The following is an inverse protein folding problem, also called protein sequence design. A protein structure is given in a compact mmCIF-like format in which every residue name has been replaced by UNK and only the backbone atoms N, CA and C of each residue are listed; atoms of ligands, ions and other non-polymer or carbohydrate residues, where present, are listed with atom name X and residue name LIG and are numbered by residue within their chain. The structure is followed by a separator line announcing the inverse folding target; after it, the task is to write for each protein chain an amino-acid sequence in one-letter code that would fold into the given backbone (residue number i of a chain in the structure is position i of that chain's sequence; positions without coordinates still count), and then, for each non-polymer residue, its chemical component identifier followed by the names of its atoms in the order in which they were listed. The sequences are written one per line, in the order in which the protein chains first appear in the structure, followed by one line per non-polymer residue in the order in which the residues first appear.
data_IF_447768908189
#
_entry.id   IF_447768908189
#
_cell.length_a   1.000
_cell.length_b   1.000
_cell.length_c   1.000
_cell.angle_alpha   90.00
_cell.angle_beta   90.00
_cell.angle_gamma   90.00
#
_symmetry.space_group_name_H-M   'P 1'
#
loop_
_entity.id
_entity.type
_entity.pdbx_description
1 polymer ?
#
# COMPACT_ATOMS: atom_id res chain seq x y z
N UNK A 1 -37.79 -20.75 51.92
CA UNK A 1 -37.23 -20.83 50.58
C UNK A 1 -37.85 -20.14 49.97
N UNK A 2 -37.53 -18.92 49.24
CA UNK A 2 -38.62 -18.54 48.23
C UNK A 2 -38.25 -17.00 47.45
N UNK A 3 -37.08 -16.31 47.93
CA UNK A 3 -36.61 -15.00 47.60
C UNK A 3 -35.16 -14.51 47.36
N UNK A 4 -34.67 -15.85 46.93
CA UNK A 4 -32.81 -15.87 46.63
C UNK A 4 -32.44 -16.18 45.32
N UNK A 5 -33.50 -16.44 44.62
CA UNK A 5 -33.37 -17.23 43.30
C UNK A 5 -33.82 -16.32 42.11
N UNK A 6 -34.31 -15.26 42.15
CA UNK A 6 -34.82 -14.05 40.80
C UNK A 6 -33.55 -12.81 40.09
N UNK A 7 -32.52 -13.08 41.37
CA UNK A 7 -31.66 -11.94 40.74
C UNK A 7 -30.57 -12.87 40.11
N UNK A 8 -30.97 -13.78 39.45
CA UNK A 8 -29.82 -14.30 38.29
C UNK A 8 -30.38 -14.53 37.09
N UNK A 9 -31.13 -13.29 36.80
CA UNK A 9 -31.70 -13.02 35.08
C UNK A 9 -30.81 -11.50 34.53
N UNK A 10 -29.78 -11.59 35.28
CA UNK A 10 -28.84 -10.36 34.35
C UNK A 10 -27.75 -11.53 33.68
N UNK A 11 -27.94 -11.79 32.89
CA UNK A 11 -26.40 -12.51 32.31
C UNK A 11 -25.99 -11.69 31.49
N UNK A 12 -25.09 -11.19 31.83
CA UNK A 12 -24.34 -10.72 30.91
C UNK A 12 -24.71 -10.44 29.17
N UNK A 13 -24.71 -8.98 29.24
CA UNK A 13 -24.37 -8.06 27.77
C UNK A 13 -23.49 -7.71 27.91
N UNK A 14 -22.32 -8.17 28.17
CA UNK A 14 -20.98 -6.85 27.76
C UNK A 14 -19.81 -7.32 27.22
N UNK A 15 -19.44 -8.51 26.84
CA UNK A 15 -18.71 -8.94 26.12
C UNK A 15 -18.16 -8.60 24.52
N UNK A 16 -18.76 -7.83 23.87
CA UNK A 16 -18.57 -8.13 22.29
C UNK A 16 -18.31 -6.48 22.07
N UNK A 17 -19.00 -5.17 23.30
CA UNK A 17 -18.81 -4.00 23.04
C UNK A 17 -17.19 -3.97 22.63
N UNK A 18 -16.08 -4.14 23.40
CA UNK A 18 -14.74 -3.98 23.29
C UNK A 18 -13.84 -4.40 22.38
N UNK A 19 -14.45 -5.61 21.20
CA UNK A 19 -14.29 -5.94 20.18
C UNK A 19 -14.71 -5.35 19.10
N UNK A 20 -15.88 -4.69 19.28
CA UNK A 20 -15.94 -3.69 18.06
C UNK A 20 -15.36 -1.75 18.15
N UNK A 21 -15.09 -1.71 19.50
CA UNK A 21 -14.28 -0.66 20.20
C UNK A 21 -12.53 -0.67 19.20
N UNK A 22 -12.11 -2.32 19.09
CA UNK A 22 -10.59 -2.10 18.67
C UNK A 22 -10.89 -2.12 17.29
N UNK A 23 -11.64 -2.85 16.42
CA UNK A 23 -11.95 -3.20 15.49
C UNK A 23 -11.99 -1.82 14.90
N UNK A 24 -12.24 -0.30 15.51
CA UNK A 24 -12.15 0.86 14.86
C UNK A 24 -11.17 1.53 15.10
N UNK A 25 -10.15 1.67 15.78
CA UNK A 25 -8.57 1.83 16.49
C UNK A 25 -7.69 1.41 15.29
N UNK A 26 -7.87 -0.26 14.97
CA UNK A 26 -7.18 -0.43 13.66
C UNK A 26 -7.40 -0.29 12.28
N UNK A 27 -9.20 -0.13 12.27
CA UNK A 27 -9.56 0.63 10.36
C UNK A 27 -9.07 2.01 10.64
N UNK A 28 -9.24 2.61 11.53
CA UNK A 28 -8.54 3.93 11.35
C UNK A 28 -6.84 4.00 11.51
N UNK A 29 -6.32 3.02 11.75
CA UNK A 29 -4.93 3.10 11.65
C UNK A 29 -4.56 2.41 10.75
N UNK A 30 -5.32 1.49 9.93
CA UNK A 30 -5.32 1.44 8.39
C UNK A 30 -5.56 2.47 7.57
N UNK A 31 -6.35 2.70 7.77
CA UNK A 31 -6.62 4.24 6.94
C UNK A 31 -5.55 5.35 7.09
N UNK A 32 -4.91 5.18 8.08
CA UNK A 32 -4.23 6.32 8.45
C UNK A 32 -3.36 5.96 7.13
N UNK A 33 -2.75 4.63 7.83
CA UNK A 33 -1.49 3.96 6.57
C UNK A 33 -1.89 4.22 5.34
N UNK A 34 -2.95 3.64 4.84
CA UNK A 34 -3.23 3.71 3.30
C UNK A 34 -2.74 5.56 2.65
N UNK A 35 -3.44 6.52 3.64
CA UNK A 35 -3.44 7.91 3.20
C UNK A 35 -1.23 8.43 3.26
N UNK A 36 -0.70 7.88 4.09
CA UNK A 36 0.48 7.96 3.47
C UNK A 36 1.10 7.35 2.83
N UNK A 37 0.05 5.98 1.79
CA UNK A 37 1.04 5.17 0.66
C UNK A 37 0.59 6.02 -0.48
N UNK A 38 -0.44 7.02 -0.45
CA UNK A 38 -0.65 7.97 -1.36
C UNK A 38 0.17 8.93 -1.78
N UNK A 39 0.67 9.13 -1.16
CA UNK A 39 1.99 10.70 -1.15
C UNK A 39 3.47 9.50 -2.08
N UNK A 40 3.77 8.43 -1.45
CA UNK A 40 5.06 7.86 -1.72
C UNK A 40 4.32 7.44 -3.25
N UNK A 41 3.28 6.58 -3.71
CA UNK A 41 3.31 6.81 -5.21
C UNK A 41 3.21 8.13 -6.19
N UNK A 42 2.83 9.02 -5.53
CA UNK A 42 3.02 10.18 -6.29
C UNK A 42 4.03 10.71 -6.65
N UNK A 43 4.69 10.69 -5.29
CA UNK A 43 6.33 10.83 -6.06
C UNK A 43 7.19 10.14 -6.71
N UNK A 44 6.92 8.75 -6.76
CA UNK A 44 7.61 7.84 -7.61
C UNK A 44 7.18 7.51 -8.88
N UNK A 45 6.18 8.11 -9.05
CA UNK A 45 4.96 8.57 -10.50
C UNK A 45 5.84 9.27 -10.94
N UNK A 46 6.15 10.93 -10.11
CA UNK A 46 6.82 11.98 -10.93
C UNK A 46 8.02 11.65 -11.21
N UNK A 47 9.20 10.60 -10.27
CA UNK A 47 10.43 10.41 -10.49
C UNK A 47 10.98 9.80 -11.64
N UNK A 48 10.04 8.29 -11.64
CA UNK A 48 9.50 7.92 -13.67
C UNK A 48 9.85 8.63 -14.56
N UNK A 49 9.27 9.79 -14.37
CA UNK A 49 8.83 11.08 -15.45
C UNK A 49 10.74 12.07 -15.86
N UNK A 50 11.16 11.75 -15.03
CA UNK A 50 12.35 12.36 -14.99
C UNK A 50 13.70 11.71 -15.43
N UNK A 51 14.10 12.41 -16.19
CA UNK A 51 15.58 11.71 -17.37
C UNK A 51 16.66 11.90 -16.34
N UNK A 52 16.79 10.55 -16.06
CA UNK A 52 17.99 9.75 -15.18
C UNK A 52 18.72 8.90 -16.10
N UNK A 53 20.02 8.65 -15.50
CA UNK A 53 20.69 7.91 -16.14
C UNK A 53 20.12 6.41 -16.02
N UNK A 54 20.89 5.83 -16.98
CA UNK A 54 19.98 3.71 -16.76
C UNK A 54 20.06 3.49 -15.51
N UNK A 55 21.39 3.65 -15.25
CA UNK A 55 22.13 3.23 -13.52
C UNK A 55 20.68 3.70 -11.93
N UNK A 56 20.43 4.77 -12.07
CA UNK A 56 19.75 5.63 -11.51
C UNK A 56 18.14 4.61 -11.48
N UNK A 57 17.83 5.03 -12.95
CA UNK A 57 16.60 4.47 -13.15
C UNK A 57 16.41 2.88 -12.79
N UNK A 58 17.35 2.01 -13.03
CA UNK A 58 17.19 1.07 -12.86
C UNK A 58 16.92 0.74 -11.25
N UNK A 59 17.61 1.53 -10.02
CA UNK A 59 17.13 1.50 -8.99
C UNK A 59 16.10 1.73 -8.28
N UNK A 60 15.85 3.24 -8.97
CA UNK A 60 14.31 3.22 -9.31
C UNK A 60 13.01 2.24 -9.40
N UNK A 61 13.09 2.09 -10.39
CA UNK A 61 12.13 1.05 -10.26
C UNK A 61 12.41 -0.37 -9.63
N UNK A 62 13.14 -0.72 -8.89
CA UNK A 62 13.40 -1.96 -8.44
C UNK A 62 13.03 -1.36 -6.92
N UNK A 63 13.05 0.32 -6.40
CA UNK A 63 12.54 0.53 -5.75
C UNK A 63 10.47 0.69 -5.66
N UNK A 64 10.72 1.08 -6.47
CA UNK A 64 9.05 1.15 -7.22
C UNK A 64 8.49 -0.27 -6.76
N UNK A 65 8.76 -1.40 -7.35
CA UNK A 65 8.42 -2.55 -7.33
C UNK A 65 7.90 -2.77 -5.81
N UNK A 66 9.57 -3.14 -5.27
CA UNK A 66 9.81 -3.00 -3.70
C UNK A 66 8.40 -2.47 -2.49
N UNK A 67 7.93 -1.23 -3.30
CA UNK A 67 7.20 -0.46 -2.54
C UNK A 67 5.94 -1.24 -3.06
N UNK A 68 5.10 -1.17 -4.28
CA UNK A 68 3.91 -1.60 -4.83
C UNK A 68 3.83 -3.28 -4.03
N UNK A 69 4.97 -3.81 -3.94
CA UNK A 69 5.03 -5.26 -3.62
C UNK A 69 4.57 -5.15 -1.56
N UNK A 70 4.66 -4.59 -1.35
CA UNK A 70 4.45 -4.25 0.06
C UNK A 70 3.25 -3.52 0.83
N UNK A 71 2.88 -2.63 0.09
CA UNK A 71 1.56 -1.57 0.26
C UNK A 71 0.45 -1.65 -1.19
N UNK A 72 0.77 -2.04 -2.14
CA UNK A 72 0.01 -1.78 -3.40
C UNK A 72 -0.59 -3.04 -3.58
N UNK A 73 -1.08 -2.87 -4.74
CA UNK A 73 -2.07 -3.97 -5.48
C UNK A 73 -1.62 -4.31 -6.43
N UNK A 74 -2.03 -5.94 -6.69
CA UNK A 74 -0.91 -6.60 -8.03
C UNK A 74 -1.24 -6.08 -9.48
N UNK A 75 -2.49 -5.09 -9.71
CA UNK A 75 -2.50 -4.23 -10.94
C UNK A 75 -1.31 -2.99 -10.80
N UNK A 76 -0.71 -2.57 -9.62
CA UNK A 76 -0.08 -1.31 -9.80
C UNK A 76 0.94 -1.97 -9.84
N UNK A 77 1.42 -3.36 -9.39
CA UNK A 77 2.69 -4.02 -9.58
C UNK A 77 2.90 -4.29 -11.06
N UNK A 78 1.63 -4.53 -11.56
CA UNK A 78 1.88 -4.98 -12.97
C UNK A 78 2.10 -3.35 -14.04
N UNK A 79 1.42 -2.60 -13.90
CA UNK A 79 1.94 -1.45 -14.49
C UNK A 79 3.16 -0.76 -14.47
N UNK A 80 3.74 -1.01 -12.89
CA UNK A 80 5.32 -0.70 -12.84
C UNK A 80 6.80 -1.41 -13.48
N UNK A 81 5.83 -2.55 -13.67
CA UNK A 81 6.49 -3.70 -14.69
C UNK A 81 6.71 -3.62 -15.93
N UNK A 82 5.29 -3.16 -16.29
CA UNK A 82 5.04 -2.58 -17.86
C UNK A 82 5.90 -1.06 -17.73
N UNK A 83 5.68 0.09 -17.35
CA UNK A 83 6.86 1.27 -17.40
C UNK A 83 7.98 1.09 -17.21
N UNK A 84 8.40 0.03 -16.57
CA UNK A 84 10.23 -0.72 -16.20
C UNK A 84 10.64 -1.18 -17.73
N UNK A 85 9.49 -1.60 -18.65
CA UNK A 85 9.87 -2.67 -19.49
C UNK A 85 10.02 -1.19 -21.07
N UNK A 86 8.63 -0.57 -20.96
CA UNK A 86 8.63 0.56 -21.94
C UNK A 86 9.95 1.35 -21.67
N UNK A 87 10.39 1.82 -20.76
CA UNK A 87 11.63 2.47 -20.69
C UNK A 87 13.02 1.67 -21.01
N UNK A 88 13.24 0.83 -21.28
CA UNK A 88 14.48 -0.15 -21.42
C UNK A 88 13.93 -0.21 -23.24
N UNK A 89 12.67 -0.82 -23.44
CA UNK A 89 12.80 -0.88 -25.03
C UNK A 89 13.45 1.17 -25.54
N UNK A 90 12.74 2.00 -24.81
CA UNK A 90 13.04 3.53 -25.32
C UNK A 90 14.52 3.56 -25.16
N UNK A 91 15.63 3.04 -24.56
CA UNK A 91 16.59 3.44 -24.16
C UNK A 91 17.62 2.94 -25.02
N UNK A 92 16.82 1.81 -25.20
CA UNK A 92 17.43 0.56 -26.44
C UNK A 92 17.30 1.22 -28.26
N UNK A 93 16.28 2.26 -27.87
CA UNK A 93 16.12 2.69 -29.35
C UNK A 93 16.92 3.93 -29.70
N UNK A 94 17.26 4.65 -28.68
CA UNK A 94 18.20 5.83 -28.78
C UNK A 94 19.64 5.47 -29.03
N UNK A 95 20.11 4.32 -29.51
CA UNK A 95 21.46 4.35 -29.90
C UNK A 95 21.58 4.55 -31.50
N UNK A 96 21.03 6.06 -31.75
CA UNK A 96 21.69 6.41 -33.54
C UNK A 96 21.78 7.80 -33.21
N UNK A 97 22.56 8.06 -32.66
CA UNK A 97 23.28 9.35 -33.09
C UNK A 97 24.32 9.59 -33.50
N UNK A 98 24.34 9.19 -34.77
CA UNK A 98 26.20 9.40 -35.51
C UNK A 98 27.10 10.33 -35.22
N UNK A 99 28.26 9.91 -34.24
CA UNK A 99 29.69 10.74 -34.51
C UNK A 99 30.30 10.39 -36.05
#
# INVERSE_FOLDING_TARGET
MGELKKLARARVCSGSAWKVAHVRLSDVLHSLLQLLDSCALHVLERAVAQKLSTHKMKSLFKKFLSFEEAHGTPELVTKVRQLALNYVEASTGTQRTQD
#
